data_IF_865712915005
#
_entry.id   IF_865712915005
#
_cell.length_a   1.000
_cell.length_b   1.000
_cell.length_c   1.000
_cell.angle_alpha   90.00
_cell.angle_beta   90.00
_cell.angle_gamma   90.00
#
_symmetry.space_group_name_H-M   'P 1'
#
loop_
_entity.id
_entity.type
_entity.pdbx_description
1 polymer ?
#
# COMPACT_ATOMS: atom_id res chain seq x y z
N UNK A 1 12.22 -25.74 -4.05
CA UNK A 1 13.00 -24.56 -4.23
C UNK A 1 11.36 -23.93 -4.52
N UNK A 2 11.21 -22.20 -4.32
CA UNK A 2 9.79 -21.55 -4.56
C UNK A 2 9.69 -21.23 -6.02
N UNK A 3 9.01 -20.93 -6.20
CA UNK A 3 8.37 -20.30 -8.25
C UNK A 3 8.93 -19.00 -8.13
N UNK A 4 9.67 -18.78 -9.53
CA UNK A 4 10.20 -17.64 -9.33
C UNK A 4 8.19 -16.07 -9.46
N UNK A 5 7.58 -17.04 -9.67
CA UNK A 5 6.43 -15.99 -9.09
C UNK A 5 6.18 -15.59 -7.80
N UNK A 6 6.17 -16.46 -7.14
CA UNK A 6 6.20 -16.66 -5.36
C UNK A 6 7.77 -15.64 -4.90
N UNK A 7 8.81 -15.11 -5.72
CA UNK A 7 10.19 -14.99 -5.33
C UNK A 7 9.65 -13.11 -5.66
N UNK A 8 9.40 -12.88 -6.84
CA UNK A 8 8.57 -11.60 -7.10
C UNK A 8 7.22 -11.47 -6.26
N UNK A 9 6.51 -11.83 -5.75
CA UNK A 9 5.19 -11.45 -4.34
C UNK A 9 5.71 -11.28 -3.06
N UNK A 10 7.66 -12.15 -2.63
CA UNK A 10 7.52 -11.89 -1.46
C UNK A 10 8.41 -10.47 -1.87
N UNK A 11 8.83 -9.79 -2.99
CA UNK A 11 9.31 -9.23 -3.37
C UNK A 11 8.79 -8.00 -3.02
N UNK A 12 7.59 -7.93 -3.56
CA UNK A 12 6.47 -7.10 -3.63
C UNK A 12 5.94 -6.89 -1.83
N UNK A 13 5.71 -8.26 -1.42
CA UNK A 13 5.40 -7.94 0.09
C UNK A 13 6.78 -6.98 0.63
N UNK A 14 7.80 -7.07 0.63
CA UNK A 14 8.89 -6.56 1.27
C UNK A 14 8.87 -5.38 1.58
N UNK A 15 8.09 -4.60 0.25
CA UNK A 15 8.13 -3.26 0.12
C UNK A 15 7.06 -2.64 0.69
N UNK A 16 5.84 -3.43 0.51
CA UNK A 16 4.68 -3.12 1.33
C UNK A 16 4.96 -3.12 2.95
N UNK A 17 5.55 -3.86 3.17
CA UNK A 17 6.34 -3.61 4.89
C UNK A 17 7.29 -2.91 4.61
N UNK A 18 7.80 -2.11 3.57
CA UNK A 18 8.88 -1.02 3.89
C UNK A 18 7.96 0.30 4.22
N UNK A 19 6.86 0.42 3.76
CA UNK A 19 6.25 1.49 3.41
C UNK A 19 5.39 1.46 4.68
N UNK A 20 4.95 0.36 5.43
CA UNK A 20 4.58 0.67 6.36
C UNK A 20 5.52 0.74 7.57
N UNK A 21 6.61 0.88 7.57
CA UNK A 21 7.78 1.51 8.58
C UNK A 21 8.00 2.85 8.22
N UNK A 22 7.46 3.02 6.95
CA UNK A 22 7.65 4.34 6.26
C UNK A 22 6.53 5.24 7.59
N UNK A 23 5.24 4.96 7.57
CA UNK A 23 4.18 5.58 8.29
C UNK A 23 4.48 5.67 9.64
N UNK A 24 5.13 4.45 10.34
CA UNK A 24 5.39 4.79 11.34
C UNK A 24 6.01 5.64 12.21
N UNK A 25 7.25 5.55 11.03
CA UNK A 25 8.15 7.13 11.32
C UNK A 25 7.97 8.37 10.90
N UNK A 26 6.66 8.52 10.15
CA UNK A 26 6.46 9.54 10.50
C UNK A 26 4.88 10.02 11.80
N UNK A 27 4.73 8.80 11.99
CA UNK A 27 3.68 8.74 13.66
C UNK A 27 2.23 8.34 12.98
N UNK A 28 2.47 7.81 11.76
CA UNK A 28 0.87 6.96 11.63
C UNK A 28 1.20 5.71 11.86
N UNK A 29 -0.41 5.28 11.84
CA UNK A 29 -0.21 3.43 11.58
C UNK A 29 0.56 2.60 10.76
N UNK A 30 1.21 1.79 11.04
CA UNK A 30 1.90 0.74 10.70
C UNK A 30 1.12 -0.06 9.69
N UNK A 31 0.59 0.78 8.64
CA UNK A 31 -0.08 0.15 7.22
C UNK A 31 0.83 0.82 5.91
N UNK A 32 1.05 -0.28 5.04
CA UNK A 32 1.43 -0.40 3.87
C UNK A 32 1.44 -0.92 2.75
N UNK A 33 1.14 -0.31 1.50
CA UNK A 33 0.59 -1.04 0.38
C UNK A 33 1.28 -0.51 -0.72
N UNK A 34 1.56 -1.17 -2.04
CA UNK A 34 2.31 -1.46 -3.28
C UNK A 34 1.10 -1.81 -4.31
N UNK A 35 1.12 -1.81 -5.56
CA UNK A 35 0.70 -1.90 -6.58
C UNK A 35 1.94 -2.11 -7.66
N UNK A 36 1.96 -3.20 -7.77
CA UNK A 36 2.30 -3.99 -9.25
C UNK A 36 1.55 -4.25 -10.34
N UNK A 37 2.48 -4.62 -12.05
CA UNK A 37 1.93 -4.76 -12.86
C UNK A 37 3.32 -5.36 -13.24
N UNK A 38 2.74 -7.28 -13.87
CA UNK A 38 3.90 -7.85 -14.02
C UNK A 38 4.97 -8.01 -13.51
N UNK A 39 5.06 -8.25 -11.82
CA UNK A 39 5.65 -8.26 -10.85
C UNK A 39 6.82 -7.20 -10.89
N UNK A 40 6.50 -5.54 -10.87
CA UNK A 40 7.01 -4.69 -11.16
C UNK A 40 6.57 -3.50 -10.43
N UNK A 41 6.51 -3.05 -9.38
CA UNK A 41 5.65 -1.94 -8.67
C UNK A 41 6.18 -0.76 -9.27
N UNK A 42 4.84 -0.45 -9.56
CA UNK A 42 4.27 0.90 -10.89
C UNK A 42 4.10 2.07 -9.29
N UNK A 43 3.56 1.87 -8.48
CA UNK A 43 3.35 2.65 -7.04
C UNK A 43 3.01 2.00 -5.66
N UNK A 44 3.36 3.23 -4.93
CA UNK A 44 3.68 2.67 -3.45
C UNK A 44 3.02 3.98 -2.39
N UNK A 45 2.29 3.42 -1.39
CA UNK A 45 1.78 4.29 -0.52
C UNK A 45 1.71 3.88 0.66
N UNK A 46 1.70 4.59 1.69
CA UNK A 46 1.23 4.12 3.48
C UNK A 46 0.01 4.77 4.16
N UNK A 47 -0.24 4.66 4.96
CA UNK A 47 -1.34 4.54 5.68
C UNK A 47 -0.99 6.44 6.00
N UNK A 48 -1.90 7.04 5.39
CA UNK A 48 -1.96 8.65 5.91
C UNK A 48 -2.97 8.80 7.23
N UNK A 49 -3.34 8.14 7.71
CA UNK A 49 -5.04 8.38 8.70
C UNK A 49 -3.87 8.72 9.80
N UNK A 50 -3.88 9.74 10.85
CA UNK A 50 -3.41 10.31 11.69
C UNK A 50 -3.44 9.17 13.00
N UNK A 51 -2.56 8.79 14.35
CA UNK A 51 -2.42 7.71 15.03
C UNK A 51 -3.54 8.44 15.91
N UNK A 52 -4.01 9.32 16.34
CA UNK A 52 -4.24 10.10 17.15
C UNK A 52 -6.06 10.14 16.67
N UNK A 53 -6.57 10.05 15.39
CA UNK A 53 -7.71 9.59 15.06
C UNK A 53 -8.49 8.16 15.07
N UNK A 54 -7.52 7.26 15.18
CA UNK A 54 -8.18 6.22 15.73
C UNK A 54 -8.07 5.37 16.99
N UNK A 55 -7.48 6.64 17.66
CA UNK A 55 -7.40 6.62 19.21
C UNK A 55 -8.85 6.88 19.82
N UNK A 56 -9.58 7.35 19.57
CA UNK A 56 -10.98 7.61 20.34
C UNK A 56 -11.13 8.98 20.50
N UNK A 57 -9.95 9.79 20.23
CA UNK A 57 -10.41 11.38 20.02
C UNK A 57 -9.90 12.44 19.25
N UNK A 58 -9.26 11.85 17.95
CA UNK A 58 -8.39 12.57 17.14
C UNK A 58 -9.29 13.30 15.93
N UNK A 59 -8.50 14.31 15.77
CA UNK A 59 -9.65 15.08 14.28
C UNK A 59 -8.65 14.56 13.07
N UNK A 60 -9.74 14.09 11.69
CA UNK A 60 -8.36 13.59 10.81
C UNK A 60 -9.80 12.80 9.87
N UNK A 61 -9.23 12.79 8.84
CA UNK A 61 -9.76 11.83 7.64
C UNK A 61 -9.24 10.24 7.84
N UNK A 62 -10.56 9.23 7.80
CA UNK A 62 -10.44 8.18 8.73
C UNK A 62 -10.13 7.27 7.53
N UNK A 63 -10.42 8.12 6.34
CA UNK A 63 -10.05 6.98 5.14
C UNK A 63 -8.98 6.81 4.31
N UNK A 64 -8.28 7.30 4.95
CA UNK A 64 -6.87 7.84 4.44
C UNK A 64 -6.02 6.45 4.64
N UNK A 65 -6.49 5.38 3.71
CA UNK A 65 -5.56 4.07 4.51
C UNK A 65 -4.82 4.22 3.27
N UNK A 66 -3.76 3.02 3.27
CA UNK A 66 -2.98 2.72 2.47
C UNK A 66 -3.36 2.44 0.95
N UNK A 67 -4.45 1.63 1.07
CA UNK A 67 -4.93 1.24 -0.01
C UNK A 67 -5.93 1.80 -0.40
N UNK A 68 -6.20 2.76 0.07
CA UNK A 68 -7.20 3.84 -0.45
C UNK A 68 -6.72 5.06 -1.75
N UNK A 69 -5.63 5.36 -0.68
CA UNK A 69 -4.39 6.82 -1.01
C UNK A 69 -3.73 5.93 -2.32
N UNK A 70 -3.53 4.59 -2.23
CA UNK A 70 -2.79 4.32 -3.63
C UNK A 70 -4.27 4.45 -4.55
N UNK A 71 -5.11 3.83 -4.44
CA UNK A 71 -6.02 4.13 -5.54
C UNK A 71 -6.29 5.58 -5.82
N UNK A 72 -6.55 6.59 -4.57
CA UNK A 72 -6.58 7.70 -5.16
C UNK A 72 -5.40 8.40 -5.86
N UNK A 73 -4.60 8.23 -5.94
CA UNK A 73 -2.96 9.01 -6.22
C UNK A 73 -2.28 8.11 -7.50
N UNK A 74 -2.66 7.17 -7.81
CA UNK A 74 -2.14 6.03 -8.66
C UNK A 74 -2.98 5.41 -9.91
N UNK A 75 -4.30 5.57 -9.72
CA UNK A 75 -5.39 4.63 -10.36
C UNK A 75 -5.95 5.56 -11.74
N UNK A 76 -5.88 7.11 -11.64
CA UNK A 76 -6.01 7.95 -12.65
C UNK A 76 -4.94 7.59 -14.08
N UNK A 77 -3.49 7.25 -13.43
CA UNK A 77 -2.17 7.18 -14.10
C UNK A 77 -1.95 5.81 -15.14
N UNK A 78 -3.09 5.24 -14.53
CA UNK A 78 -3.04 3.81 -15.30
C UNK A 78 -4.27 3.88 -16.39
N UNK A 79 -3.34 3.09 -17.06
CA UNK A 79 -4.61 2.77 -18.41
C UNK A 79 -5.52 1.36 -18.04
N UNK A 80 -6.70 1.48 -18.57
CA UNK A 80 -7.66 0.10 -18.48
C UNK A 80 -7.14 -1.32 -18.02
N UNK A 81 -5.72 -1.55 -19.51
CA UNK A 81 -5.29 -2.74 -19.09
C UNK A 81 -4.09 -3.04 -18.52
N UNK A 82 -3.59 -2.11 -17.97
CA UNK A 82 -2.53 -1.93 -16.43
C UNK A 82 -3.51 -2.20 -15.50
N UNK A 83 -4.58 -1.55 -15.20
CA UNK A 83 -5.83 -1.59 -14.04
C UNK A 83 -5.75 -3.02 -13.86
N UNK A 84 -6.39 -4.01 -14.92
CA UNK A 84 -6.92 -5.04 -15.31
C UNK A 84 -5.31 -5.99 -14.52
N UNK A 85 -4.62 -5.88 -14.86
CA UNK A 85 -3.41 -6.50 -15.10
C UNK A 85 -2.72 -6.65 -13.70
N UNK A 86 -2.78 -5.32 -12.97
CA UNK A 86 -2.93 -5.02 -11.91
C UNK A 86 -2.52 -5.44 -10.53
N UNK A 87 -1.54 -5.42 -9.68
CA UNK A 87 -1.80 -6.74 -8.33
C UNK A 87 -1.49 -5.96 -7.12
N UNK A 88 -2.44 -5.42 -6.01
CA UNK A 88 -2.35 -4.91 -4.95
C UNK A 88 -1.88 -5.97 -3.73
N UNK A 89 -0.35 -5.76 -3.12
CA UNK A 89 0.00 -6.00 -1.97
C UNK A 89 -0.58 -4.85 -0.94
N UNK A 90 -0.55 -5.72 0.11
CA UNK A 90 -0.68 -5.14 1.13
C UNK A 90 -0.23 -6.07 2.67
N UNK A 91 0.18 -4.64 3.76
CA UNK A 91 1.12 -5.19 4.93
C UNK A 91 0.52 -6.27 5.59
N UNK A 92 -0.72 -6.35 5.36
CA UNK A 92 -1.75 -6.70 6.71
C UNK A 92 -3.08 -7.13 5.46
N UNK A 93 -4.11 -7.62 5.88
CA UNK A 93 -5.37 -7.71 5.57
C UNK A 93 -6.26 -6.29 5.75
N UNK A 94 -6.93 -5.83 4.19
CA UNK A 94 -7.59 -4.56 4.53
C UNK A 94 -8.96 -4.81 4.75
#
# INVERSE_FOLDING_TARGET
MPDSSQRDDEACMREAIAEAAAATSEGKMPFGAVLAIDSVIVARAHNQCPAAAKRGGGTGDVTRHAEMELVRLFTSKLTAEERSNAVLYTSTEP
#
